data_IF_734564326755
#
_entry.id   IF_734564326755
#
_cell.length_a   1.000
_cell.length_b   1.000
_cell.length_c   1.000
_cell.angle_alpha   90.00
_cell.angle_beta   90.00
_cell.angle_gamma   90.00
#
_symmetry.space_group_name_H-M   'P 1'
#
loop_
_entity.id
_entity.type
_entity.pdbx_description
1 polymer ?
#
# COMPACT_ATOMS: atom_id res chain seq x y z
N UNK A 1 27.31 58.00 -47.03
CA UNK A 1 25.70 57.72 -46.70
C UNK A 1 25.09 56.63 -45.70
N UNK A 2 24.98 57.74 -44.66
CA UNK A 2 25.02 56.17 -43.07
C UNK A 2 23.53 55.49 -43.42
N UNK A 3 23.67 54.43 -43.05
CA UNK A 3 22.26 53.45 -42.77
C UNK A 3 22.59 53.34 -41.34
N UNK A 4 20.73 53.74 -40.82
CA UNK A 4 20.47 53.39 -39.85
C UNK A 4 20.30 52.08 -39.25
N UNK A 5 20.93 51.49 -37.27
CA UNK A 5 20.63 50.78 -36.85
C UNK A 5 19.53 50.45 -35.86
N UNK A 6 18.75 49.82 -36.55
CA UNK A 6 17.32 49.46 -35.97
C UNK A 6 18.02 48.72 -34.25
N UNK A 7 17.85 49.65 -33.03
CA UNK A 7 17.68 49.04 -31.93
C UNK A 7 16.48 48.09 -31.56
N UNK A 8 16.41 47.06 -31.55
CA UNK A 8 15.30 45.86 -30.82
C UNK A 8 15.43 45.89 -29.03
N UNK A 9 14.22 46.83 -29.02
CA UNK A 9 14.30 46.90 -27.26
C UNK A 9 13.31 45.85 -27.06
N UNK A 10 13.89 44.46 -26.36
CA UNK A 10 13.48 43.20 -26.44
C UNK A 10 12.94 43.73 -24.52
N UNK A 11 11.68 43.80 -24.06
CA UNK A 11 11.14 44.08 -23.11
C UNK A 11 11.16 42.14 -22.21
N UNK A 12 11.97 42.34 -21.60
CA UNK A 12 11.69 41.20 -20.18
C UNK A 12 10.22 41.08 -19.39
N UNK A 13 9.32 40.10 -19.98
CA UNK A 13 8.67 40.27 -19.57
C UNK A 13 8.97 39.50 -17.85
N UNK A 14 9.03 39.94 -16.96
CA UNK A 14 9.37 39.06 -15.91
C UNK A 14 8.07 38.86 -15.05
N UNK A 15 7.82 37.27 -15.35
CA UNK A 15 6.22 37.06 -14.84
C UNK A 15 6.50 37.11 -13.58
N UNK A 16 5.56 37.42 -13.07
CA UNK A 16 5.20 37.28 -11.38
C UNK A 16 4.35 36.03 -11.25
N UNK A 17 4.71 35.01 -10.58
CA UNK A 17 4.61 34.27 -10.18
C UNK A 17 3.22 34.59 -9.16
N UNK A 18 2.15 34.18 -9.46
CA UNK A 18 0.83 34.15 -9.35
C UNK A 18 0.91 32.88 -7.98
N UNK A 19 0.86 33.79 -6.83
CA UNK A 19 0.48 32.98 -5.76
C UNK A 19 -0.96 31.76 -5.65
N UNK A 20 -0.59 30.36 -5.22
CA UNK A 20 -1.66 29.66 -5.35
C UNK A 20 -2.48 30.16 -4.81
N UNK A 21 -4.01 29.85 -4.83
CA UNK A 21 -5.21 29.84 -3.68
C UNK A 21 -4.78 29.12 -3.04
N UNK A 22 -4.99 29.04 -1.65
CA UNK A 22 -5.10 28.31 -1.42
C UNK A 22 -6.22 28.20 -0.39
N UNK A 23 -7.41 26.83 -0.39
CA UNK A 23 -8.58 27.05 -0.49
C UNK A 23 -8.46 26.68 0.56
N UNK A 24 -9.83 27.45 1.89
CA UNK A 24 -9.72 26.84 2.93
C UNK A 24 -10.63 25.24 3.33
N UNK A 25 -10.22 24.65 4.08
CA UNK A 25 -11.39 23.29 4.46
C UNK A 25 -12.21 23.63 4.97
N UNK A 26 -12.67 22.51 4.28
CA UNK A 26 -14.43 22.39 5.52
C UNK A 26 -14.16 22.62 6.85
N UNK A 27 -15.27 23.01 7.50
CA UNK A 27 -15.09 23.19 8.90
C UNK A 27 -15.05 22.06 9.46
N UNK A 28 -14.39 21.89 10.18
CA UNK A 28 -14.86 20.23 10.73
C UNK A 28 -14.97 20.35 12.97
N UNK A 29 -15.78 19.32 13.15
CA UNK A 29 -16.05 19.06 14.54
C UNK A 29 -15.60 17.64 15.22
N UNK A 30 -14.59 17.97 15.97
CA UNK A 30 -14.50 16.50 16.90
C UNK A 30 -15.97 16.28 17.56
N UNK A 31 -16.01 14.82 18.01
CA UNK A 31 -17.40 14.08 18.75
C UNK A 31 -18.25 14.27 17.96
N UNK A 32 -18.40 14.03 16.84
CA UNK A 32 -20.17 13.89 16.15
C UNK A 32 -20.37 13.05 16.50
N UNK A 33 -21.33 13.14 16.58
CA UNK A 33 -22.69 11.81 17.09
C UNK A 33 -23.65 11.61 15.73
N UNK A 34 -23.82 9.86 15.63
CA UNK A 34 -24.72 9.98 14.66
C UNK A 34 -26.58 10.56 14.63
N UNK A 35 -26.78 11.71 13.70
CA UNK A 35 -27.96 12.29 14.40
C UNK A 35 -29.29 11.34 13.66
N UNK A 36 -29.39 10.84 12.56
CA UNK A 36 -30.34 9.87 12.25
C UNK A 36 -30.17 8.14 12.28
N UNK A 37 -31.75 7.77 12.04
CA UNK A 37 -31.80 6.55 12.02
C UNK A 37 -30.79 5.39 10.98
N UNK A 38 -30.33 6.68 9.33
CA UNK A 38 -29.69 5.12 9.13
C UNK A 38 -27.72 5.45 9.45
N UNK A 39 -27.78 6.73 10.13
CA UNK A 39 -26.47 6.98 10.87
C UNK A 39 -26.28 5.53 11.96
N UNK A 40 -27.09 5.94 12.66
CA UNK A 40 -26.89 5.08 13.74
C UNK A 40 -26.86 4.16 13.68
N UNK A 41 -27.46 3.00 12.54
CA UNK A 41 -27.59 1.64 12.10
C UNK A 41 -26.07 1.41 11.57
N UNK A 42 -25.42 2.65 10.34
CA UNK A 42 -24.28 2.50 10.10
C UNK A 42 -23.23 2.48 10.89
N UNK A 43 -22.97 3.33 12.28
CA UNK A 43 -22.14 3.17 13.40
C UNK A 43 -22.28 2.01 13.68
N UNK A 44 -23.23 1.31 14.23
CA UNK A 44 -23.69 -0.14 14.90
C UNK A 44 -23.00 -0.91 14.17
N UNK A 45 -23.02 -0.96 12.69
CA UNK A 45 -22.46 -2.10 12.15
C UNK A 45 -20.55 -1.58 12.15
N UNK A 46 -20.64 -0.36 12.03
CA UNK A 46 -19.08 -0.09 12.14
C UNK A 46 -18.25 -0.57 12.51
N UNK A 47 -19.34 -0.45 14.44
CA UNK A 47 -19.09 -0.75 16.06
C UNK A 47 -18.41 -2.16 16.03
N UNK A 48 -19.25 -3.45 15.29
CA UNK A 48 -19.47 -4.58 15.51
C UNK A 48 -18.29 -5.07 14.54
N UNK A 49 -18.15 -4.35 13.28
CA UNK A 49 -16.82 -4.55 12.24
C UNK A 49 -15.62 -4.21 13.08
N UNK A 50 -15.30 -3.22 13.56
CA UNK A 50 -14.28 -3.18 14.31
C UNK A 50 -13.92 -3.77 16.00
N UNK A 51 -14.67 -4.32 16.27
CA UNK A 51 -14.99 -5.05 17.56
C UNK A 51 -14.23 -6.96 17.12
N UNK A 52 -14.66 -7.31 15.86
CA UNK A 52 -13.83 -8.29 14.94
C UNK A 52 -12.84 -8.11 14.47
N UNK A 53 -12.40 -6.62 13.79
CA UNK A 53 -10.65 -6.55 13.75
C UNK A 53 -9.78 -6.68 14.84
N UNK A 54 -10.37 -5.88 15.82
CA UNK A 54 -9.11 -6.32 16.86
C UNK A 54 -9.04 -7.69 17.56
N UNK A 55 -10.22 -8.19 17.49
CA UNK A 55 -9.68 -9.61 17.80
C UNK A 55 -9.29 -10.34 16.50
N UNK A 56 -9.08 -9.67 15.60
CA UNK A 56 -8.76 -10.51 14.30
C UNK A 56 -6.94 -10.76 14.23
N UNK A 57 -6.73 -11.74 13.76
CA UNK A 57 -5.42 -12.78 13.66
C UNK A 57 -4.84 -12.04 12.74
N UNK A 58 -5.53 -11.42 11.53
CA UNK A 58 -4.51 -10.47 10.83
C UNK A 58 -4.12 -8.78 11.16
N UNK A 59 -4.26 -8.67 12.15
CA UNK A 59 -4.12 -7.42 12.80
C UNK A 59 -2.70 -7.08 13.45
N UNK A 60 -1.80 -5.94 12.86
CA UNK A 60 -0.73 -6.07 13.11
C UNK A 60 -0.60 -5.37 14.66
N UNK A 61 -0.29 -6.02 15.45
CA UNK A 61 -0.20 -5.39 16.92
C UNK A 61 1.14 -4.98 17.03
N UNK A 62 1.81 -3.88 16.57
CA UNK A 62 2.93 -3.25 16.88
C UNK A 62 2.62 -1.67 17.12
N UNK A 63 3.01 -1.27 18.14
CA UNK A 63 2.13 0.26 18.57
C UNK A 63 3.42 1.30 17.49
N UNK A 64 4.58 0.50 17.46
CA UNK A 64 5.28 1.41 16.89
C UNK A 64 4.87 2.03 15.05
N UNK A 65 4.33 0.90 14.39
CA UNK A 65 3.73 0.71 13.21
C UNK A 65 2.79 1.85 13.20
N UNK A 66 1.26 1.04 14.06
CA UNK A 66 -0.05 2.04 14.23
C UNK A 66 0.62 3.23 14.24
N UNK A 67 1.04 3.77 15.44
CA UNK A 67 1.77 5.12 15.66
C UNK A 67 1.84 5.80 14.33
N UNK A 68 2.97 5.46 13.20
CA UNK A 68 3.82 5.99 12.54
C UNK A 68 2.75 6.35 11.71
N UNK A 69 2.00 5.08 11.06
CA UNK A 69 0.58 5.59 10.09
C UNK A 69 -0.04 6.33 10.58
N UNK A 70 -0.33 6.76 12.14
CA UNK A 70 -1.31 7.48 12.43
C UNK A 70 -0.87 9.08 12.24
N UNK A 71 0.94 9.30 12.90
CA UNK A 71 1.45 10.69 12.78
C UNK A 71 1.26 10.61 11.17
N UNK A 72 1.55 10.13 9.97
CA UNK A 72 1.37 10.27 8.88
C UNK A 72 -0.07 11.15 8.78
N UNK A 73 -0.92 10.45 9.09
CA UNK A 73 -2.19 10.90 8.65
C UNK A 73 -2.61 12.18 9.38
N UNK A 74 -2.42 12.75 10.44
CA UNK A 74 -1.82 13.78 11.41
C UNK A 74 -1.19 14.81 10.51
N UNK A 75 0.12 14.28 10.66
CA UNK A 75 0.62 15.53 9.34
C UNK A 75 -0.01 15.82 8.14
N UNK A 76 -0.59 14.76 7.48
CA UNK A 76 -1.47 15.41 6.28
C UNK A 76 -2.54 16.12 6.15
N UNK A 77 -3.91 15.53 7.62
CA UNK A 77 -5.03 15.99 7.24
C UNK A 77 -5.12 17.21 8.43
N UNK A 78 -4.13 17.22 9.37
CA UNK A 78 -4.32 18.03 10.63
C UNK A 78 -4.02 17.69 12.11
N UNK A 79 -3.75 18.07 12.70
CA UNK A 79 -4.28 17.19 14.07
C UNK A 79 -5.95 17.10 14.73
N UNK A 80 -6.39 18.15 14.57
CA UNK A 80 -7.90 18.44 14.74
C UNK A 80 -8.68 17.43 14.08
N UNK A 81 -8.57 17.29 12.84
CA UNK A 81 -9.05 16.00 12.23
C UNK A 81 -8.60 14.92 12.58
N UNK A 82 -7.41 14.39 12.94
CA UNK A 82 -7.13 13.17 12.68
C UNK A 82 -6.88 12.20 14.27
N UNK A 83 -7.33 13.53 15.64
CA UNK A 83 -7.81 13.23 16.58
C UNK A 83 -9.49 11.92 16.94
N UNK A 84 -9.70 12.04 16.29
CA UNK A 84 -11.26 11.15 16.15
C UNK A 84 -11.26 10.07 15.09
N UNK A 85 -9.78 9.46 14.50
CA UNK A 85 -9.72 8.75 13.88
C UNK A 85 -8.71 7.82 14.68
N UNK A 86 -9.12 6.02 14.35
CA UNK A 86 -8.98 5.04 15.12
C UNK A 86 -8.33 4.10 13.89
N UNK A 87 -6.38 3.90 13.40
CA UNK A 87 -5.99 3.51 12.88
C UNK A 87 -5.79 1.84 13.26
N UNK A 88 -5.72 1.30 12.32
CA UNK A 88 -5.54 -0.39 12.28
C UNK A 88 -4.92 -0.94 10.91
N UNK A 89 -3.69 -1.19 11.34
CA UNK A 89 -2.70 -1.95 9.87
C UNK A 89 -2.97 -3.47 10.16
N UNK A 90 -3.55 -4.24 8.74
CA UNK A 90 -4.11 -5.51 8.72
C UNK A 90 -2.92 -5.89 7.79
N UNK A 91 -2.15 -7.17 7.96
CA UNK A 91 -1.42 -7.67 7.44
C UNK A 91 -2.01 -8.59 6.63
N UNK A 92 -2.48 -7.68 5.19
CA UNK A 92 -3.09 -8.23 3.53
C UNK A 92 -2.01 -7.55 2.64
N UNK A 93 -1.48 -8.55 2.12
CA UNK A 93 -0.26 -7.82 0.86
C UNK A 93 -1.05 -7.30 -0.13
N UNK A 94 -1.87 -7.09 -0.43
CA UNK A 94 -3.11 -6.08 -1.29
C UNK A 94 -2.55 -5.12 -1.08
N UNK A 95 -2.58 -3.83 -1.83
CA UNK A 95 -2.47 -2.64 -1.87
C UNK A 95 -4.40 -2.00 -1.78
N UNK A 96 -4.54 -1.07 -0.40
CA UNK A 96 -5.73 -0.93 -0.30
C UNK A 96 -5.79 -0.25 1.60
N UNK A 97 -6.78 0.93 2.05
CA UNK A 97 -6.98 1.59 3.06
C UNK A 97 -8.21 1.77 2.93
N UNK A 98 -9.07 1.91 3.66
CA UNK A 98 -10.29 1.95 4.07
C UNK A 98 -10.83 2.98 5.10
N UNK A 99 -11.75 3.99 5.53
CA UNK A 99 -12.35 4.96 5.97
C UNK A 99 -13.79 4.31 7.09
N UNK A 100 -14.17 3.95 8.12
CA UNK A 100 -15.62 3.67 8.05
C UNK A 100 -16.01 4.56 9.33
N UNK A 101 -17.49 4.79 8.61
CA UNK A 101 -18.11 6.33 9.34
C UNK A 101 -18.02 6.25 11.08
N UNK A 102 -17.60 5.51 11.72
CA UNK A 102 -17.34 5.72 12.78
C UNK A 102 -15.85 6.09 13.78
N UNK A 103 -14.86 6.21 12.82
CA UNK A 103 -13.85 6.61 12.62
C UNK A 103 -12.51 5.66 12.45
N UNK A 104 -12.88 4.49 12.07
CA UNK A 104 -12.18 2.97 12.20
C UNK A 104 -11.47 3.43 10.81
N UNK A 105 -10.29 3.73 10.64
CA UNK A 105 -9.23 3.39 9.53
C UNK A 105 -8.98 2.00 9.79
N UNK A 106 -8.61 1.24 8.39
CA UNK A 106 -7.72 0.19 8.16
C UNK A 106 -6.71 0.58 6.96
N UNK A 107 -5.46 0.53 7.47
CA UNK A 107 -4.08 -0.05 5.80
C UNK A 107 -4.08 -1.50 6.40
N UNK A 108 -3.98 -1.49 4.64
CA UNK A 108 -3.35 -3.03 3.96
C UNK A 108 -2.01 -2.87 3.96
N UNK A 109 -1.11 -3.92 4.65
CA UNK A 109 0.44 -3.87 4.70
C UNK A 109 1.13 -3.73 3.02
N UNK A 110 0.33 -4.54 2.16
CA UNK A 110 0.58 -4.00 0.73
C UNK A 110 0.60 -2.47 0.37
N UNK A 111 -0.19 -1.91 1.16
CA UNK A 111 -0.12 -0.54 0.89
C UNK A 111 0.95 0.02 1.03
N UNK A 112 1.43 -0.05 2.30
CA UNK A 112 2.60 0.18 3.01
C UNK A 112 3.70 0.04 2.29
N UNK A 113 3.78 -0.98 1.34
CA UNK A 113 5.44 -1.92 0.84
C UNK A 113 5.25 -0.79 -0.55
N UNK A 114 4.22 -0.12 -0.96
CA UNK A 114 3.82 -0.15 -2.40
C UNK A 114 4.05 1.78 -2.33
N UNK A 115 3.77 2.34 -0.99
CA UNK A 115 3.92 3.71 -1.02
C UNK A 115 5.55 3.83 -1.31
N UNK A 116 5.85 5.08 -1.58
CA UNK A 116 7.86 5.50 -1.30
C UNK A 116 8.07 6.64 -0.33
N UNK A 117 7.00 6.84 -0.54
CA UNK A 117 6.95 8.50 1.08
C UNK A 117 6.04 8.47 1.95
N UNK A 118 6.28 8.92 2.97
CA UNK A 118 5.31 9.78 3.90
C UNK A 118 4.41 10.74 2.97
N UNK A 119 4.19 11.02 1.90
CA UNK A 119 3.61 12.10 1.23
C UNK A 119 2.45 11.26 0.41
N UNK A 120 2.95 10.06 -0.34
CA UNK A 120 2.38 9.05 -0.99
C UNK A 120 1.54 8.05 -0.09
N UNK A 121 1.71 7.78 1.47
CA UNK A 121 1.24 7.13 2.24
C UNK A 121 -0.13 8.52 2.42
N UNK A 122 -0.22 9.66 2.51
CA UNK A 122 -0.77 10.60 3.23
C UNK A 122 -1.73 10.83 1.92
N UNK A 123 -1.04 10.44 0.84
CA UNK A 123 -2.19 10.87 -0.19
C UNK A 123 -3.39 10.11 -0.40
N UNK A 124 -3.15 8.79 0.25
CA UNK A 124 -3.65 7.54 0.17
C UNK A 124 -5.16 7.78 1.52
N UNK A 125 -4.30 7.86 3.04
CA UNK A 125 -5.17 8.11 3.64
C UNK A 125 -5.82 9.37 3.67
N UNK A 126 -5.58 10.76 3.18
CA UNK A 126 -6.29 11.52 3.07
C UNK A 126 -7.28 11.75 2.22
N UNK A 127 -7.07 10.56 1.25
CA UNK A 127 -8.25 10.71 0.30
C UNK A 127 -9.34 9.60 0.80
N UNK A 128 -8.92 8.50 1.58
CA UNK A 128 -10.21 7.67 2.57
C UNK A 128 -10.79 8.81 3.81
N UNK A 129 -9.90 9.84 4.41
CA UNK A 129 -10.55 10.67 5.33
C UNK A 129 -11.30 11.46 4.48
N UNK A 130 -11.47 12.21 3.40
CA UNK A 130 -12.43 12.84 2.62
C UNK A 130 -13.25 11.93 2.18
N UNK A 131 -13.38 11.09 2.09
CA UNK A 131 -14.29 10.02 2.11
C UNK A 131 -14.93 10.23 3.06
N UNK A 132 -15.02 10.36 4.45
CA UNK A 132 -15.05 10.16 5.68
C UNK A 132 -16.13 11.56 6.08
N UNK A 133 -14.98 12.37 6.22
CA UNK A 133 -15.51 14.10 6.39
C UNK A 133 -16.56 14.57 5.38
N UNK A 134 -16.81 14.17 3.81
CA UNK A 134 -17.75 14.29 3.23
C UNK A 134 -18.76 13.01 3.59
N UNK A 135 -19.15 12.02 4.05
CA UNK A 135 -19.80 11.21 4.23
C UNK A 135 -20.33 10.01 3.22
N UNK A 136 -19.54 10.12 2.65
CA UNK A 136 -19.72 9.19 1.32
C UNK A 136 -20.63 8.06 1.43
N UNK A 137 -19.99 7.62 2.34
CA UNK A 137 -20.55 6.20 3.00
C UNK A 137 -22.17 6.00 2.74
N UNK A 138 -22.90 7.03 3.96
CA UNK A 138 -23.88 7.74 4.13
C UNK A 138 -24.90 7.93 2.64
N UNK A 139 -23.97 8.95 1.94
CA UNK A 139 -24.75 9.15 1.01
C UNK A 139 -25.25 7.71 -0.02
N UNK A 140 -24.15 7.28 -0.09
CA UNK A 140 -24.13 5.77 -0.94
C UNK A 140 -25.39 4.99 -0.51
N UNK A 141 -25.13 4.87 0.99
CA UNK A 141 -26.42 4.08 1.91
C UNK A 141 -27.64 4.27 1.31
N UNK A 142 -27.83 5.33 1.54
CA UNK A 142 -29.28 6.38 1.31
C UNK A 142 -30.02 6.25 0.49
N UNK A 143 -28.80 6.09 -0.79
CA UNK A 143 -29.17 6.54 -2.37
C UNK A 143 -29.88 4.83 -2.45
N UNK A 144 -28.95 4.03 -2.16
CA UNK A 144 -29.44 2.56 -2.14
C UNK A 144 -30.77 1.95 -1.59
N UNK A 145 -30.84 2.38 -0.42
CA UNK A 145 -32.41 2.41 0.30
C UNK A 145 -33.48 2.87 -0.71
N UNK A 146 -33.09 4.06 -0.65
CA UNK A 146 -34.42 5.23 -2.04
C UNK A 146 -34.74 3.89 -3.45
N UNK A 147 -33.47 3.03 -3.32
CA UNK A 147 -33.69 2.47 -4.93
C UNK A 147 -34.45 0.63 -4.31
N UNK A 148 -34.02 0.39 -3.33
CA UNK A 148 -34.67 -0.64 -2.84
C UNK A 148 -35.97 -0.30 -1.55
N UNK A 149 -36.57 -1.39 -1.70
CA UNK A 149 -38.18 -1.24 -1.04
C UNK A 149 -37.84 -1.01 0.84
N UNK A 150 -38.36 -0.02 1.33
CA UNK A 150 -37.67 0.48 2.77
C UNK A 150 -38.22 -0.86 3.34
N UNK A 151 -39.19 -1.18 3.39
CA UNK A 151 -39.63 -2.93 4.27
C UNK A 151 -38.43 -4.05 3.91
N UNK A 152 -37.67 -4.17 2.75
CA UNK A 152 -36.61 -5.42 2.85
C UNK A 152 -35.72 -5.54 3.96
N UNK A 153 -35.32 -3.52 4.11
CA UNK A 153 -34.22 -3.44 4.90
C UNK A 153 -34.14 -3.15 6.13
N UNK A 154 -35.49 -3.19 6.69
CA UNK A 154 -35.66 -3.71 8.30
C UNK A 154 -35.47 -5.15 8.74
N UNK A 155 -35.97 -6.00 7.80
CA UNK A 155 -35.39 -7.78 7.85
C UNK A 155 -34.03 -7.76 7.94
N UNK A 156 -33.61 -6.98 7.46
CA UNK A 156 -31.85 -7.26 7.09
C UNK A 156 -31.20 -6.85 8.35
N UNK A 157 -31.65 -5.43 8.66
CA UNK A 157 -30.76 -5.08 10.05
C UNK A 157 -31.27 -5.78 11.63
N UNK A 158 -32.83 -6.26 10.97
CA UNK A 158 -33.32 -7.60 12.15
C UNK A 158 -32.51 -8.74 12.51
N UNK A 159 -31.94 -9.43 11.00
CA UNK A 159 -31.64 -10.44 10.70
C UNK A 159 -29.78 -10.35 10.79
N UNK A 160 -29.19 -9.22 10.91
CA UNK A 160 -27.76 -8.54 10.84
C UNK A 160 -26.75 -9.26 12.29
N UNK A 161 -28.16 -9.82 13.74
CA UNK A 161 -27.80 -10.21 14.37
C UNK A 161 -27.41 -11.34 14.44
N UNK A 162 -28.39 -12.09 13.63
CA UNK A 162 -28.37 -13.99 13.27
C UNK A 162 -27.53 -14.29 12.26
N UNK A 163 -26.65 -13.89 11.39
CA UNK A 163 -26.05 -14.10 10.29
C UNK A 163 -24.78 -14.47 10.80
N UNK A 164 -24.14 -15.42 11.19
CA UNK A 164 -22.90 -16.28 11.65
C UNK A 164 -21.95 -16.77 10.03
N UNK A 165 -22.14 -15.69 9.33
CA UNK A 165 -20.99 -16.13 8.28
C UNK A 165 -20.38 -14.98 7.63
N UNK A 166 -18.79 -15.01 8.12
CA UNK A 166 -17.96 -14.07 8.30
C UNK A 166 -17.66 -13.59 6.28
N UNK A 167 -17.89 -14.29 5.86
CA UNK A 167 -17.96 -13.74 3.98
C UNK A 167 -19.32 -13.02 4.23
N UNK A 168 -20.26 -13.23 4.37
CA UNK A 168 -21.57 -12.23 4.33
C UNK A 168 -21.34 -10.72 4.70
N UNK A 169 -20.61 -10.71 6.21
CA UNK A 169 -20.22 -9.21 6.54
C UNK A 169 -19.26 -8.42 5.31
N UNK A 170 -18.26 -9.43 5.00
CA UNK A 170 -17.24 -8.65 3.93
C UNK A 170 -17.83 -8.56 2.63
N UNK A 171 -18.91 -8.52 2.18
CA UNK A 171 -19.41 -8.31 0.91
C UNK A 171 -20.22 -7.51 1.33
N UNK A 172 -21.18 -7.01 2.54
CA UNK A 172 -22.02 -6.24 2.66
C UNK A 172 -21.28 -4.69 2.99
N UNK A 173 -20.10 -5.04 3.86
CA UNK A 173 -19.00 -3.92 4.05
C UNK A 173 -18.59 -3.43 2.92
N UNK A 174 -18.15 -3.97 1.70
CA UNK A 174 -16.88 -4.28 0.74
C UNK A 174 -17.82 -3.17 0.18
N UNK A 175 -19.50 -3.40 -0.37
CA UNK A 175 -20.32 -2.27 -0.83
C UNK A 175 -20.57 -0.94 -0.01
N UNK A 176 -20.21 -0.70 1.06
CA UNK A 176 -20.23 0.64 1.88
C UNK A 176 -18.93 1.60 1.40
N UNK A 177 -17.72 1.08 0.64
CA UNK A 177 -16.87 1.18 0.07
C UNK A 177 -16.63 1.71 -1.24
N UNK A 178 -17.85 1.43 -2.13
CA UNK A 178 -18.12 1.76 -3.46
C UNK A 178 -18.95 3.15 -3.56
N UNK A 179 -18.25 4.19 -3.80
CA UNK A 179 -18.59 5.47 -4.50
C UNK A 179 -18.46 5.73 -5.60
N UNK A 180 -19.93 6.55 -6.42
CA UNK A 180 -19.38 7.50 -7.47
C UNK A 180 -18.22 7.62 -8.19
N UNK A 181 -18.40 8.34 -9.41
CA UNK A 181 -17.31 9.43 -9.92
C UNK A 181 -17.47 10.49 -9.15
N UNK A 182 -18.60 11.24 -9.03
CA UNK A 182 -18.60 12.58 -7.93
C UNK A 182 -17.81 12.32 -6.96
N UNK A 183 -18.25 11.43 -5.96
CA UNK A 183 -17.92 11.40 -4.70
C UNK A 183 -16.25 11.15 -5.02
N UNK A 184 -15.43 10.55 -5.82
CA UNK A 184 -14.10 9.72 -5.98
C UNK A 184 -13.51 11.52 -6.68
N UNK A 185 -14.20 12.13 -7.28
CA UNK A 185 -13.62 13.22 -7.35
C UNK A 185 -13.42 14.36 -6.52
N UNK A 186 -15.03 14.31 -5.94
CA UNK A 186 -14.83 15.25 -4.22
C UNK A 186 -14.02 14.57 -3.56
N UNK A 187 -13.34 13.48 -3.30
CA UNK A 187 -12.50 13.20 -2.41
C UNK A 187 -10.93 13.25 -2.38
N UNK A 188 -10.74 13.01 -4.08
CA UNK A 188 -9.80 13.65 -4.65
C UNK A 188 -9.11 14.96 -4.49
N UNK A 189 -10.29 15.95 -4.73
CA UNK A 189 -9.66 17.29 -4.11
C UNK A 189 -9.75 17.65 -2.91
N UNK A 190 -10.42 17.38 -2.33
CA UNK A 190 -10.21 17.47 -0.80
C UNK A 190 -8.65 17.38 -0.16
N UNK A 191 -8.78 15.51 -0.61
CA UNK A 191 -7.54 14.87 -0.30
C UNK A 191 -6.23 15.83 -0.58
N UNK A 192 -5.94 16.27 -2.01
CA UNK A 192 -5.36 16.58 -2.47
C UNK A 192 -5.22 18.39 -1.86
N UNK A 193 -6.44 18.76 -1.21
CA UNK A 193 -6.19 20.38 -0.22
C UNK A 193 -5.51 20.15 0.99
N UNK A 194 -5.40 18.76 1.67
CA UNK A 194 -5.19 18.62 2.74
C UNK A 194 -3.41 18.65 2.58
N UNK A 195 -3.11 17.82 1.62
CA UNK A 195 -1.90 17.50 1.32
C UNK A 195 -0.90 18.60 0.23
N UNK A 196 -1.69 19.48 -0.33
CA UNK A 196 -1.15 20.59 -0.52
C UNK A 196 -1.09 21.85 1.36
N UNK A 197 -2.11 22.12 1.91
CA UNK A 197 -1.72 22.40 2.90
C UNK A 197 -0.88 21.67 4.23
N UNK A 198 -0.10 20.28 3.89
CA UNK A 198 0.74 20.28 4.70
C UNK A 198 1.95 20.18 4.58
N UNK A 199 2.73 19.84 4.78
CA UNK A 199 4.30 19.84 4.68
C UNK A 199 4.56 19.35 2.97
N UNK A 200 4.50 17.98 2.73
CA UNK A 200 4.39 17.34 1.78
C UNK A 200 3.76 17.95 0.05
N UNK A 201 4.75 17.27 -1.05
CA UNK A 201 4.19 17.89 -2.19
C UNK A 201 3.34 16.90 -2.45
N UNK A 202 2.37 18.21 -3.21
CA UNK A 202 0.86 17.36 -3.47
C UNK A 202 0.38 16.23 -4.79
N UNK A 203 1.76 16.86 -5.70
CA UNK A 203 2.04 15.88 -6.85
C UNK A 203 1.88 14.60 -6.11
N UNK A 204 2.28 13.77 -5.31
CA UNK A 204 2.52 12.61 -4.76
C UNK A 204 0.87 11.79 -4.07
N UNK A 205 0.00 12.82 -4.85
CA UNK A 205 -1.60 12.12 -4.91
C UNK A 205 -1.27 11.56 -6.55
N UNK A 206 -0.98 12.04 -7.44
CA UNK A 206 -0.69 11.53 -8.51
C UNK A 206 0.24 10.19 -9.06
N UNK A 207 1.67 10.38 -8.36
CA UNK A 207 2.07 9.42 -8.39
C UNK A 207 2.02 8.01 -7.81
N UNK A 208 0.88 8.31 -6.42
CA UNK A 208 0.56 6.79 -6.23
C UNK A 208 -0.37 6.26 -7.26
N UNK A 209 -1.35 6.89 -8.01
CA UNK A 209 -1.21 6.68 -9.20
C UNK A 209 -0.84 5.72 -10.44
N UNK A 210 0.62 6.92 -10.50
CA UNK A 210 1.20 5.88 -11.85
C UNK A 210 1.74 4.95 -11.43
N UNK A 211 2.74 5.07 -10.16
CA UNK A 211 3.20 3.70 -9.66
C UNK A 211 2.35 2.61 -9.43
N UNK A 212 0.80 2.31 -8.95
CA UNK A 212 0.36 1.11 -9.03
C UNK A 212 -0.35 1.12 -10.84
N UNK A 213 -0.63 2.19 -11.58
CA UNK A 213 -0.74 1.37 -13.15
C UNK A 213 0.58 0.70 -13.78
N UNK A 214 2.03 1.48 -13.60
CA UNK A 214 3.01 0.93 -13.95
C UNK A 214 3.12 -0.86 -13.24
N UNK A 215 2.76 -1.18 -12.35
CA UNK A 215 3.22 -2.20 -11.56
C UNK A 215 2.15 -3.17 -12.24
N UNK A 216 0.58 -2.87 -12.53
CA UNK A 216 0.17 -3.26 -12.66
C UNK A 216 0.07 -3.90 -14.83
N UNK A 217 0.37 -3.09 -15.45
CA UNK A 217 1.23 -3.41 -16.09
C UNK A 217 2.35 -4.27 -16.67
N UNK A 218 3.59 -4.18 -15.65
CA UNK A 218 3.89 -4.98 -15.33
C UNK A 218 3.48 -6.47 -15.32
N UNK A 219 2.39 -6.54 -14.45
CA UNK A 219 1.92 -7.76 -13.79
C UNK A 219 1.31 -8.29 -15.15
N UNK A 220 0.40 -7.24 -15.92
CA UNK A 220 -0.07 -7.96 -17.11
C UNK A 220 0.50 -8.59 -17.62
N UNK A 221 1.99 -7.62 -18.46
CA UNK A 221 2.57 -8.27 -19.33
C UNK A 221 3.68 -9.54 -18.73
N UNK A 222 3.98 -9.75 -17.97
CA UNK A 222 4.37 -11.09 -17.27
C UNK A 222 3.18 -12.40 -17.46
N UNK A 223 1.93 -12.34 -16.94
CA UNK A 223 1.34 -12.98 -17.16
C UNK A 223 0.61 -13.06 -18.51
N UNK A 224 0.72 -12.65 -19.64
CA UNK A 224 0.78 -11.95 -20.79
C UNK A 224 -0.66 -11.69 -21.32
N UNK A 225 -1.55 -11.59 -20.06
CA UNK A 225 -3.02 -10.96 -20.01
C UNK A 225 -2.94 -9.37 -21.19
N UNK A 226 -3.79 -9.62 -22.17
CA UNK A 226 -4.24 -8.24 -22.73
C UNK A 226 -4.59 -7.04 -21.34
N UNK A 227 -3.36 -5.84 -21.73
CA UNK A 227 -3.69 -4.87 -20.70
C UNK A 227 -5.18 -4.37 -21.06
N UNK A 228 -5.55 -4.46 -19.74
CA UNK A 228 -6.93 -3.96 -19.56
C UNK A 228 -6.98 -2.04 -19.28
N UNK A 229 -7.24 -1.68 -19.79
CA UNK A 229 -7.82 0.34 -19.34
C UNK A 229 -8.60 0.45 -17.93
N UNK A 230 -9.16 -0.82 -17.55
CA UNK A 230 -9.73 -1.22 -16.25
C UNK A 230 -8.78 -1.94 -15.02
N UNK A 231 -8.03 -0.96 -14.31
CA UNK A 231 -7.16 -1.75 -13.51
C UNK A 231 -8.16 -2.42 -12.04
N UNK A 232 -7.95 -3.66 -11.75
CA UNK A 232 -8.64 -4.86 -11.12
C UNK A 232 -7.79 -5.17 -9.81
N UNK A 233 -7.72 -4.35 -8.70
CA UNK A 233 -7.10 -4.81 -7.80
C UNK A 233 -7.35 -4.21 -6.35
N UNK A 234 -7.90 -4.42 -5.72
CA UNK A 234 -7.76 -4.44 -4.00
C UNK A 234 -8.49 -3.19 -4.22
N UNK A 235 -7.71 -1.78 -3.77
CA UNK A 235 -8.22 -0.47 -4.07
C UNK A 235 -8.98 -0.18 -5.33
N UNK A 236 -8.56 -0.58 -6.25
CA UNK A 236 -9.38 -0.42 -7.83
C UNK A 236 -10.96 -0.83 -7.46
N UNK A 237 -11.50 -2.07 -6.66
CA UNK A 237 -12.62 -2.91 -6.32
C UNK A 237 -13.66 -1.48 -5.89
N UNK A 238 -12.53 -0.87 -4.66
CA UNK A 238 -13.53 -0.16 -4.01
C UNK A 238 -13.64 1.48 -4.38
N UNK A 239 -12.53 1.47 -4.98
CA UNK A 239 -12.47 3.04 -6.10
C UNK A 239 -11.99 2.81 -7.26
N UNK A 240 -12.89 3.10 -8.00
CA UNK A 240 -12.57 2.80 -9.32
C UNK A 240 -11.81 3.48 -10.29
N UNK A 241 -11.37 3.55 -11.38
CA UNK A 241 -9.99 4.01 -11.77
C UNK A 241 -10.40 4.97 -12.99
N UNK A 242 -10.09 6.12 -13.40
CA UNK A 242 -10.27 6.66 -14.48
C UNK A 242 -8.75 6.78 -14.60
N UNK A 243 -8.15 6.51 -16.12
CA UNK A 243 -6.89 7.04 -16.65
C UNK A 243 -6.53 8.26 -16.48
N UNK A 244 -7.72 9.24 -16.94
CA UNK A 244 -7.47 10.54 -16.67
C UNK A 244 -6.96 10.88 -15.23
N UNK A 245 -7.24 10.28 -14.05
CA UNK A 245 -6.94 10.70 -13.00
C UNK A 245 -5.95 11.21 -12.49
N UNK A 246 -4.91 10.32 -13.06
CA UNK A 246 -3.44 10.63 -12.76
C UNK A 246 -3.06 11.77 -13.14
N UNK A 247 -3.43 12.35 -14.75
CA UNK A 247 -3.15 13.49 -15.07
C UNK A 247 -3.81 14.52 -14.76
N UNK A 248 -5.21 14.48 -13.97
CA UNK A 248 -5.89 15.31 -13.57
C UNK A 248 -5.57 15.88 -12.37
N UNK A 249 -5.22 14.91 -11.32
CA UNK A 249 -4.57 14.86 -9.77
C UNK A 249 -2.93 15.86 -10.52
N UNK A 250 -2.41 15.49 -10.94
CA UNK A 250 -1.32 16.05 -11.24
C UNK A 250 -1.23 17.78 -11.84
N UNK A 251 -2.27 17.93 -12.77
CA UNK A 251 -2.83 19.53 -12.79
C UNK A 251 -3.24 20.42 -11.97
N UNK A 252 -4.36 19.51 -11.06
CA UNK A 252 -4.75 20.07 -9.75
C UNK A 252 -3.60 20.32 -8.65
N UNK A 253 -2.51 19.51 -8.44
CA UNK A 253 -1.56 19.68 -7.48
C UNK A 253 -0.26 20.74 -7.72
N UNK A 254 -0.16 20.95 -9.37
CA UNK A 254 0.42 22.33 -9.87
C UNK A 254 -0.33 23.61 -9.68
N UNK A 255 -1.69 23.45 -9.24
CA UNK A 255 -2.89 24.80 -9.17
C UNK A 255 -2.66 24.86 -7.68
N UNK A 256 -2.78 24.09 -6.79
CA UNK A 256 -2.44 24.34 -5.00
C UNK A 256 -0.91 24.73 -4.48
N UNK A 257 0.22 24.87 -5.37
CA UNK A 257 1.78 24.34 -4.61
C UNK A 257 2.02 22.82 -4.66
N UNK A 258 3.14 22.75 -5.47
CA UNK A 258 3.87 21.43 -5.26
C UNK A 258 4.97 21.63 -4.90
N UNK A 259 4.87 21.65 -3.33
CA UNK A 259 6.58 21.96 -2.86
C UNK A 259 6.73 21.27 -0.85
N UNK A 260 8.07 21.16 -0.69
CA UNK A 260 8.10 19.97 0.45
C UNK A 260 8.99 18.98 -0.17
N UNK A 261 9.36 18.56 1.13
CA UNK A 261 9.93 16.82 0.63
C UNK A 261 8.67 15.81 1.32
N UNK A 262 9.04 14.85 0.59
CA UNK A 262 8.00 13.82 0.55
C UNK A 262 8.30 12.82 1.57
N UNK A 263 9.70 13.30 2.13
CA UNK A 263 9.67 12.31 3.37
C UNK A 263 10.11 11.09 3.15
N UNK A 264 10.67 10.60 1.70
CA UNK A 264 11.22 9.06 1.50
C UNK A 264 11.78 8.62 2.52
N UNK A 265 13.39 9.25 2.79
CA UNK A 265 13.63 8.97 3.54
C UNK A 265 13.16 8.20 5.12
N UNK A 266 12.59 9.25 5.92
CA UNK A 266 12.06 8.89 7.27
C UNK A 266 11.10 7.97 6.93
N UNK A 267 10.48 7.54 5.61
CA UNK A 267 9.44 6.33 5.01
C UNK A 267 9.97 5.37 5.18
N UNK A 268 10.55 4.72 4.75
CA UNK A 268 11.95 3.99 4.28
C UNK A 268 12.52 3.48 6.24
N UNK A 269 12.65 4.77 6.99
CA UNK A 269 13.41 4.31 7.31
C UNK A 269 12.60 3.47 9.12
N UNK A 270 11.34 4.09 9.40
CA UNK A 270 10.08 3.82 9.79
C UNK A 270 9.38 2.33 9.18
N UNK A 271 9.46 1.85 7.81
CA UNK A 271 9.28 0.86 7.54
C UNK A 271 10.60 -0.27 7.56
N UNK A 272 11.48 -0.26 7.92
CA UNK A 272 12.56 -1.00 8.12
C UNK A 272 12.73 -2.26 8.33
N UNK A 273 12.34 -2.50 10.09
CA UNK A 273 11.93 -3.38 10.91
C UNK A 273 11.18 -4.04 9.93
N UNK A 274 10.19 -3.55 9.11
CA UNK A 274 8.71 -4.67 9.05
C UNK A 274 8.90 -5.37 7.18
N UNK A 275 9.75 -4.52 6.46
CA UNK A 275 10.53 -4.64 5.19
C UNK A 275 10.38 -6.25 4.66
N UNK A 276 11.25 -6.76 5.53
CA UNK A 276 11.46 -8.47 5.64
C UNK A 276 10.53 -9.45 5.03
N UNK A 277 9.04 -8.98 6.47
CA UNK A 277 8.01 -9.22 6.46
C UNK A 277 7.09 -9.25 5.05
N UNK A 278 6.97 -7.75 5.12
CA UNK A 278 6.32 -6.94 3.34
C UNK A 278 6.52 -7.96 1.86
N UNK A 279 8.03 -7.81 1.85
CA UNK A 279 8.74 -8.62 0.84
C UNK A 279 8.40 -10.17 1.03
N UNK A 280 8.35 -10.73 2.01
CA UNK A 280 7.70 -12.15 1.68
C UNK A 280 6.33 -12.56 1.78
N UNK A 281 5.69 -11.67 2.17
CA UNK A 281 4.20 -11.76 1.76
C UNK A 281 3.48 -11.10 0.38
N UNK A 282 4.80 -10.32 -0.44
CA UNK A 282 4.68 -9.99 -1.84
C UNK A 282 5.47 -10.89 -2.66
N UNK A 283 6.28 -11.59 -2.39
CA UNK A 283 6.76 -13.06 -3.19
C UNK A 283 5.87 -14.00 -3.04
N UNK A 284 4.83 -14.10 -2.09
CA UNK A 284 4.00 -15.19 -1.75
C UNK A 284 2.76 -15.30 -2.91
N UNK A 285 2.66 -13.59 -3.62
CA UNK A 285 1.67 -13.64 -4.61
C UNK A 285 1.69 -14.02 -5.21
N UNK A 286 2.79 -14.80 -5.42
CA UNK A 286 3.54 -15.49 -7.00
C UNK A 286 3.16 -14.55 -8.35
N UNK A 287 3.10 -12.89 -8.02
CA UNK A 287 3.49 -12.13 -9.23
C UNK A 287 5.13 -11.68 -9.23
N UNK A 288 5.31 -12.39 -10.22
CA UNK A 288 7.07 -12.50 -10.80
C UNK A 288 7.01 -11.03 -11.00
N UNK A 289 5.92 -10.65 -12.25
CA UNK A 289 6.77 -9.48 -12.97
C UNK A 289 6.35 -8.16 -11.85
N UNK A 290 5.19 -8.01 -11.45
CA UNK A 290 4.96 -6.95 -10.59
C UNK A 290 5.65 -6.79 -9.27
N UNK A 291 6.05 -8.18 -8.70
CA UNK A 291 7.08 -7.99 -7.53
C UNK A 291 8.52 -7.52 -8.19
N UNK A 292 9.21 -8.11 -9.67
CA UNK A 292 10.17 -7.38 -10.10
C UNK A 292 10.13 -6.25 -10.28
N UNK A 293 9.20 -5.23 -10.84
CA UNK A 293 8.72 -4.27 -10.96
C UNK A 293 9.03 -3.33 -9.42
N UNK A 294 8.03 -3.73 -8.16
CA UNK A 294 8.40 -3.39 -7.18
C UNK A 294 9.51 -3.43 -6.46
N UNK A 295 10.41 -4.50 -6.22
CA UNK A 295 11.82 -4.47 -6.07
C UNK A 295 12.70 -3.47 -6.91
N UNK A 296 12.49 -3.23 -7.80
CA UNK A 296 13.09 -1.99 -8.40
C UNK A 296 13.00 -0.92 -8.11
N UNK A 297 11.28 -0.50 -7.88
CA UNK A 297 11.17 0.62 -7.78
C UNK A 297 11.76 0.82 -6.06
N UNK A 298 11.41 -0.24 -5.33
CA UNK A 298 12.39 0.24 -3.80
C UNK A 298 13.65 0.46 -3.80
N UNK A 299 14.64 -0.52 -4.73
CA UNK A 299 15.68 -0.37 -5.06
C UNK A 299 16.50 1.10 -5.64
N UNK A 300 15.49 1.76 -6.54
CA UNK A 300 15.95 3.19 -7.08
C UNK A 300 16.09 4.26 -6.13
N UNK A 301 15.49 3.94 -4.40
CA UNK A 301 15.51 5.23 -3.83
C UNK A 301 16.53 4.63 -2.50
N UNK A 302 16.36 3.28 -2.52
CA UNK A 302 17.16 2.48 -1.32
C UNK A 302 18.55 2.42 -1.60
N UNK A 303 18.95 1.90 -2.81
CA UNK A 303 20.08 1.02 -3.04
C UNK A 303 19.10 -0.44 -2.87
N UNK A 304 20.02 -1.49 -3.61
CA UNK A 304 19.77 -2.76 -3.76
C UNK A 304 20.30 -3.24 -2.19
N UNK A 305 19.13 -3.37 -1.26
CA UNK A 305 19.49 -3.70 0.72
C UNK A 305 19.54 -5.21 0.47
N UNK A 306 20.40 -6.08 1.38
CA UNK A 306 20.39 -7.16 1.92
C UNK A 306 18.57 -7.77 1.83
N UNK A 307 17.88 -7.58 2.12
CA UNK A 307 16.22 -7.68 2.49
C UNK A 307 15.94 -7.84 1.11
N UNK A 308 15.96 -6.59 0.08
CA UNK A 308 15.71 -7.06 -1.33
C UNK A 308 16.33 -8.24 -2.35
N UNK A 309 17.66 -7.86 -2.26
CA UNK A 309 18.33 -9.06 -2.92
C UNK A 309 17.65 -10.41 -2.08
N UNK A 310 17.69 -10.76 -1.03
CA UNK A 310 16.85 -11.81 -0.72
C UNK A 310 15.70 -11.87 -1.32
N UNK A 311 14.81 -11.07 -1.13
CA UNK A 311 13.29 -11.43 -2.27
C UNK A 311 13.15 -11.35 -3.04
N UNK A 312 14.54 -10.67 -4.27
CA UNK A 312 14.37 -11.47 -5.35
C UNK A 312 15.02 -12.59 -5.42
N UNK A 313 15.86 -13.42 -4.76
CA UNK A 313 16.27 -14.52 -5.23
C UNK A 313 15.50 -15.62 -4.86
N UNK A 314 13.97 -15.07 -3.68
CA UNK A 314 13.31 -15.95 -2.86
C UNK A 314 12.11 -16.27 -4.45
N UNK A 315 12.22 -14.58 -5.05
CA UNK A 315 11.54 -14.74 -6.37
C UNK A 315 11.53 -15.47 -7.52
N UNK A 316 12.87 -15.39 -7.58
CA UNK A 316 13.20 -16.15 -8.92
C UNK A 316 13.57 -18.12 -8.43
N UNK A 317 14.03 -18.21 -6.77
CA UNK A 317 14.18 -19.31 -6.40
C UNK A 317 12.41 -20.39 -6.38
N UNK A 318 11.26 -19.48 -6.64
CA UNK A 318 10.25 -20.08 -6.49
C UNK A 318 9.39 -20.69 -7.57
N UNK A 319 9.95 -19.95 -8.79
CA UNK A 319 9.96 -20.46 -10.52
C UNK A 319 10.49 -21.78 -10.49
N UNK A 320 11.62 -21.83 -9.65
CA UNK A 320 11.96 -23.74 -9.76
C UNK A 320 12.82 -24.06 -10.86
N UNK A 321 12.96 -23.54 -11.96
CA UNK A 321 14.00 -23.85 -13.49
C UNK A 321 15.00 -23.33 -13.21
N UNK A 322 15.97 -24.34 -13.78
CA UNK A 322 16.87 -24.33 -13.36
C UNK A 322 17.81 -22.85 -13.62
N UNK A 323 17.62 -22.14 -14.48
CA UNK A 323 17.96 -20.94 -14.75
C UNK A 323 17.56 -20.08 -13.92
N UNK A 324 16.96 -19.87 -13.39
CA UNK A 324 16.09 -19.11 -12.30
C UNK A 324 16.69 -19.21 -11.23
N UNK A 325 17.10 -20.96 -10.98
CA UNK A 325 17.87 -21.45 -9.57
C UNK A 325 19.72 -20.78 -9.19
N UNK A 326 19.74 -20.96 -10.76
CA UNK A 326 21.39 -19.65 -10.74
C UNK A 326 21.40 -18.24 -10.55
N UNK A 327 20.60 -17.40 -10.61
CA UNK A 327 20.10 -16.57 -11.02
C UNK A 327 19.70 -16.25 -8.91
N UNK A 328 19.11 -17.01 -8.67
CA UNK A 328 18.65 -17.00 -7.31
C UNK A 328 20.40 -16.72 -6.39
N UNK A 329 21.11 -18.13 -6.88
CA UNK A 329 21.77 -18.10 -5.97
C UNK A 329 22.85 -17.39 -6.18
N UNK A 330 23.28 -16.54 -7.47
CA UNK A 330 24.00 -15.44 -6.95
C UNK A 330 23.31 -14.42 -6.58
N UNK A 331 21.84 -13.72 -6.67
CA UNK A 331 21.57 -12.72 -5.82
C UNK A 331 21.42 -13.08 -3.91
N UNK A 332 21.40 -14.10 -3.48
CA UNK A 332 21.55 -14.51 -2.16
C UNK A 332 23.29 -14.06 -1.83
N UNK A 333 24.19 -14.56 -3.04
CA UNK A 333 25.51 -14.24 -2.76
C UNK A 333 25.58 -12.85 -2.14
N UNK A 334 25.44 -12.58 -3.41
CA UNK A 334 24.96 -10.89 -3.15
C UNK A 334 24.46 -10.37 -1.96
N UNK A 335 23.56 -10.84 -1.48
CA UNK A 335 23.05 -10.58 -0.22
C UNK A 335 23.96 -10.39 0.92
N UNK A 336 24.25 -11.76 0.98
CA UNK A 336 25.83 -12.29 2.16
C UNK A 336 26.61 -11.23 2.19
N UNK A 337 27.49 -10.73 0.76
CA UNK A 337 28.34 -9.56 1.03
C UNK A 337 27.53 -8.53 0.61
N UNK A 338 26.91 -8.15 0.71
CA UNK A 338 26.63 -6.68 1.67
C UNK A 338 26.03 -6.45 2.67
N UNK A 339 26.30 -7.88 3.66
CA UNK A 339 26.17 -8.74 5.04
C UNK A 339 25.25 -8.80 5.78
N UNK A 340 23.91 -9.39 4.90
CA UNK A 340 22.55 -9.77 5.15
C UNK A 340 22.99 -11.33 5.02
N UNK A 341 23.20 -12.15 6.19
CA UNK A 341 23.71 -13.76 6.46
C UNK A 341 22.66 -13.71 7.26
N UNK A 342 21.24 -13.41 7.23
CA UNK A 342 20.35 -13.88 7.92
C UNK A 342 19.74 -15.88 7.55
N UNK A 343 19.87 -16.55 8.57
CA UNK A 343 19.14 -17.77 8.52
C UNK A 343 18.79 -18.29 7.29
N UNK A 344 17.44 -17.33 6.96
CA UNK A 344 16.56 -17.69 5.84
C UNK A 344 17.81 -17.19 4.68
N UNK A 345 18.38 -16.52 4.59
CA UNK A 345 19.26 -16.07 3.05
C UNK A 345 20.55 -17.60 2.85
N UNK A 346 20.38 -18.34 4.27
CA UNK A 346 21.45 -19.67 4.03
C UNK A 346 20.56 -20.85 3.69
N UNK A 347 19.72 -20.80 4.38
CA UNK A 347 18.31 -21.68 3.66
C UNK A 347 17.77 -21.79 2.36
N UNK A 348 18.18 -20.35 1.80
CA UNK A 348 17.62 -20.32 0.41
C UNK A 348 18.47 -20.71 -0.65
N UNK A 349 19.84 -20.45 -0.32
CA UNK A 349 21.10 -20.12 -0.70
C UNK A 349 21.31 -21.86 -0.95
N UNK A 350 21.41 -22.48 0.20
CA UNK A 350 21.51 -23.60 1.05
C UNK A 350 20.43 -24.81 -0.31
N UNK A 351 18.86 -24.34 -0.32
CA UNK A 351 17.77 -24.94 -1.44
C UNK A 351 18.60 -24.87 -2.60
N UNK A 352 18.74 -24.00 -2.97
CA UNK A 352 19.25 -23.36 -4.67
C UNK A 352 20.51 -24.14 -5.01
N UNK A 353 21.14 -24.01 -4.77
CA UNK A 353 22.56 -24.74 -5.06
C UNK A 353 22.10 -26.30 -4.95
N UNK A 354 21.80 -27.07 -3.96
CA UNK A 354 20.71 -28.33 -4.17
C UNK A 354 20.42 -28.79 -5.33
N UNK A 355 19.23 -27.86 -5.34
CA UNK A 355 17.76 -27.96 -6.63
C UNK A 355 19.10 -27.59 -8.21
N UNK A 356 20.06 -26.70 -8.11
CA UNK A 356 21.08 -27.05 -9.04
C UNK A 356 22.19 -28.14 -9.08
N UNK A 357 22.24 -28.99 -8.58
CA UNK A 357 23.13 -29.85 -8.87
C UNK A 357 24.65 -29.74 -7.50
N UNK A 358 24.45 -28.69 -7.03
CA UNK A 358 25.66 -28.38 -6.64
C UNK A 358 25.41 -28.65 -4.91
N UNK A 359 25.24 -30.32 -4.40
CA UNK A 359 24.71 -31.02 -3.35
C UNK A 359 25.62 -30.48 -2.00
N UNK A 360 27.00 -30.28 -2.22
CA UNK A 360 27.96 -30.62 -0.84
C UNK A 360 28.03 -29.28 -0.86
N UNK A 361 28.53 -28.37 -1.23
CA UNK A 361 28.08 -26.34 -1.23
C UNK A 361 26.97 -26.31 -0.98
N UNK A 362 25.98 -26.61 -1.33
CA UNK A 362 24.56 -26.23 -0.38
C UNK A 362 24.21 -26.76 0.84
N UNK A 363 24.65 -28.07 0.66
CA UNK A 363 24.83 -28.97 2.32
C UNK A 363 25.69 -28.15 3.58
N UNK A 364 26.60 -27.02 3.16
CA UNK A 364 27.45 -26.74 4.18
C UNK A 364 26.56 -25.15 4.18
N UNK A 365 25.82 -24.47 3.66
CA UNK A 365 24.92 -23.30 4.22
C UNK A 365 23.72 -23.76 4.60
N UNK A 366 22.92 -24.99 4.30
CA UNK A 366 21.77 -25.84 5.27
C UNK A 366 22.12 -26.34 6.82
N UNK A 367 23.61 -26.63 6.45
CA UNK A 367 23.58 -26.75 7.92
C UNK A 367 24.16 -25.36 8.78
N UNK A 368 24.49 -24.27 8.19
CA UNK A 368 24.52 -23.20 8.95
C UNK A 368 23.13 -22.63 9.29
N UNK A 369 22.11 -22.83 8.67
CA UNK A 369 20.85 -22.61 8.84
C UNK A 369 20.49 -23.47 9.98
N UNK A 370 20.37 -24.93 10.08
CA UNK A 370 20.16 -25.29 10.88
C UNK A 370 20.89 -25.17 12.39
N UNK A 371 21.91 -24.88 12.16
CA UNK A 371 22.71 -24.33 13.50
C UNK A 371 22.34 -23.00 14.40
N UNK A 372 21.59 -22.05 12.84
CA UNK A 372 20.89 -20.74 13.53
C UNK A 372 19.74 -21.14 13.94
N UNK A 373 19.02 -21.68 13.59
CA UNK A 373 17.58 -22.44 13.71
C UNK A 373 17.26 -23.57 13.68
N UNK A 374 17.73 -24.13 14.72
CA UNK A 374 17.63 -25.83 15.14
C UNK A 374 16.18 -25.97 15.09
N UNK A 375 15.44 -25.07 15.54
CA UNK A 375 13.90 -25.53 16.12
C UNK A 375 12.79 -24.94 14.91
N UNK A 376 13.50 -24.99 13.62
CA UNK A 376 12.69 -24.18 12.86
C UNK A 376 11.50 -25.40 12.10
N UNK A 377 10.22 -25.12 12.07
CA UNK A 377 9.24 -25.82 11.50
C UNK A 377 9.92 -26.82 10.10
N UNK A 378 10.63 -26.17 9.17
CA UNK A 378 11.20 -27.12 8.23
C UNK A 378 12.93 -27.88 8.36
N UNK A 379 13.06 -27.38 9.70
CA UNK A 379 14.50 -28.13 10.20
C UNK A 379 14.57 -29.31 9.76
N UNK A 380 13.67 -30.67 9.89
CA UNK A 380 13.61 -32.02 9.84
C UNK A 380 13.74 -32.29 8.21
N UNK A 381 12.70 -31.58 7.78
CA UNK A 381 12.77 -31.22 5.77
C UNK A 381 14.23 -31.12 5.61
N UNK A 382 14.85 -29.87 5.97
CA UNK A 382 16.21 -29.53 6.08
C UNK A 382 17.17 -30.30 5.70
N UNK A 383 17.13 -30.74 7.08
CA UNK A 383 17.90 -32.20 7.29
C UNK A 383 18.36 -33.21 5.93
N UNK A 384 16.89 -33.53 5.51
CA UNK A 384 17.37 -34.60 4.15
C UNK A 384 18.29 -34.08 3.19
N UNK A 385 18.49 -32.73 2.91
CA UNK A 385 19.49 -32.07 2.18
C UNK A 385 20.81 -32.39 2.96
N UNK A 386 21.43 -32.40 3.81
CA UNK A 386 22.94 -32.19 4.50
C UNK A 386 22.94 -33.59 4.93
N UNK A 387 23.97 -34.37 4.24
CA UNK A 387 24.36 -35.77 4.52
C UNK A 387 25.23 -35.96 5.62
N UNK A 388 24.68 -36.97 6.57
CA UNK A 388 25.29 -37.31 7.47
C UNK A 388 26.86 -37.72 7.44
N UNK A 389 27.98 -36.93 8.27
CA UNK A 389 29.35 -36.77 8.27
C UNK A 389 29.82 -38.20 8.38
N UNK A 390 28.95 -38.68 9.29
CA UNK A 390 29.29 -40.46 9.31
C UNK A 390 29.10 -41.37 8.09
N UNK A 391 28.39 -41.20 6.92
CA UNK A 391 28.25 -41.67 6.22
C UNK A 391 29.02 -41.58 4.85
N UNK A 392 30.17 -40.56 5.17
CA UNK A 392 31.25 -40.20 3.68
C UNK A 392 32.48 -40.28 4.19
N UNK A 393 32.48 -42.52 4.55
CA UNK A 393 34.07 -42.70 4.07
C UNK A 393 33.48 -43.90 3.16
#
# INVERSE_FOLDING_TARGET
MNRPLLAAAGALLISTGAAAKEQPLPPFTLGYEPQTVDERGMWSEADEWEKSVKSSTLRVDDEGLNAYVREVLCKTVGTDRCDGVRVYVLNIPAFNATMSPNGMMMVWTGLLLRARSEAELGAVLGHEFAHFELRHSLKGFQARRSASDVLAWTQVLGNALQVDTRNSQFSLIGSLFRFNREQEKEADLLGLDYLAQSKYPSRSASEVWQHLMEEADATATGRKIKKRHRYRAGFFDTHPTELDRADYLLEQSMAKGDTGDAGAASYYAALSPWLPKLLEDQVRLNDFAGTEYLLNSIAATTGWTGELLQARAELFATRGNPRDLITATTLYLNAIDVGHSRPATMRGLGLSLVKSGKRSEGAEYLRKYLEAEPGAPDASLIRMYVPDERTAK
#
